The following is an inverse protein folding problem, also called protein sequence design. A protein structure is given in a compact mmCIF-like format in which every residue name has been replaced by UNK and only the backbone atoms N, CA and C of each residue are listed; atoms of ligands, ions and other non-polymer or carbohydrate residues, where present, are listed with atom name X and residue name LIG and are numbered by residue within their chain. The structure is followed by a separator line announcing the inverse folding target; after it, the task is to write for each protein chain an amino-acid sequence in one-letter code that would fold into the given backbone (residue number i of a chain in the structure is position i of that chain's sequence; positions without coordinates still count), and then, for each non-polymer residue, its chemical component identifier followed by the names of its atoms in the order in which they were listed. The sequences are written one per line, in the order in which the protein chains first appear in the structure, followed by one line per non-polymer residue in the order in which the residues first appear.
data_IF_851503108152
#
_entry.id   IF_851503108152
#
_cell.length_a   1.000
_cell.length_b   1.000
_cell.length_c   1.000
_cell.angle_alpha   90.00
_cell.angle_beta   90.00
_cell.angle_gamma   90.00
#
_symmetry.space_group_name_H-M   'P 1'
#
loop_
_entity.id
_entity.type
_entity.pdbx_description
1 polymer ?
#
# COMPACT_ATOMS: atom_id res chain seq x y z
N UNK A 1 -7.81 4.12 6.78
CA UNK A 1 -6.48 3.33 6.64
C UNK A 1 -5.56 4.07 5.66
N UNK A 2 -6.08 5.69 4.85
CA UNK A 2 -5.55 5.81 4.39
C UNK A 2 -4.59 7.13 4.84
N UNK A 3 -5.38 7.32 6.13
CA UNK A 3 -4.31 8.37 6.91
C UNK A 3 -2.94 7.81 7.37
N UNK A 4 -2.82 6.52 7.73
CA UNK A 4 -1.57 5.81 8.20
C UNK A 4 -0.70 5.59 7.30
N UNK A 5 -0.90 5.55 5.73
CA UNK A 5 -0.19 5.91 4.85
C UNK A 5 0.20 7.38 4.50
N UNK A 6 -0.64 8.38 4.12
CA UNK A 6 -0.29 9.48 4.37
C UNK A 6 0.83 9.79 5.47
N UNK A 7 0.86 9.58 7.05
CA UNK A 7 1.60 9.53 7.78
C UNK A 7 2.91 8.51 7.70
N UNK A 8 2.72 7.74 7.06
CA UNK A 8 4.21 6.97 6.44
C UNK A 8 4.97 7.91 5.43
N UNK A 9 3.87 8.45 4.54
CA UNK A 9 4.49 9.27 3.06
C UNK A 9 5.49 10.58 4.26
N UNK A 10 4.53 11.13 4.93
CA UNK A 10 5.42 12.75 6.05
C UNK A 10 6.67 12.34 6.58
N UNK A 11 6.48 10.89 6.96
CA UNK A 11 7.65 10.42 7.90
C UNK A 11 8.42 10.20 6.87
N UNK A 12 8.70 9.51 5.98
CA UNK A 12 9.71 8.92 5.22
C UNK A 12 10.33 8.08 5.15
N UNK A 13 11.01 7.26 4.23
CA UNK A 13 12.33 6.27 4.80
C UNK A 13 13.48 6.86 5.58
N UNK A 14 13.59 8.34 5.44
CA UNK A 14 15.56 8.66 5.67
C UNK A 14 15.07 8.62 7.55
N UNK A 15 13.81 8.33 8.69
CA UNK A 15 13.44 8.57 9.74
C UNK A 15 14.29 7.25 10.27
N UNK A 16 14.59 7.17 11.48
CA UNK A 16 14.66 6.03 12.57
C UNK A 16 13.17 5.70 13.11
N UNK A 17 12.49 5.95 12.87
CA UNK A 17 10.50 5.94 12.76
C UNK A 17 10.29 4.74 12.63
N UNK A 18 9.99 3.63 13.36
CA UNK A 18 9.51 2.24 13.13
C UNK A 18 8.26 1.77 13.43
N UNK A 19 7.42 1.60 12.58
CA UNK A 19 5.98 1.35 12.86
C UNK A 19 5.67 -0.08 13.89
N UNK A 20 5.23 -0.11 14.76
CA UNK A 20 4.55 -1.52 15.31
C UNK A 20 3.66 -2.01 15.03
N UNK A 21 3.18 -3.03 14.79
CA UNK A 21 2.19 -3.93 14.70
C UNK A 21 0.92 -3.95 15.81
N UNK A 22 -0.15 -3.35 15.32
CA UNK A 22 -0.95 -3.23 16.29
C UNK A 22 -2.15 -4.58 16.20
N UNK A 23 -1.78 -5.79 17.21
CA UNK A 23 -2.49 -7.10 16.65
C UNK A 23 -3.78 -7.25 16.61
N UNK A 24 -4.39 -7.97 16.20
CA UNK A 24 -6.29 -7.46 16.26
C UNK A 24 -6.47 -8.38 17.70
N UNK A 25 -5.90 -9.63 18.12
CA UNK A 25 -5.99 -10.22 18.72
C UNK A 25 -5.34 -9.89 20.43
N UNK A 26 -6.60 -9.50 21.21
CA UNK A 26 -6.07 -8.58 22.80
C UNK A 26 -5.68 -7.35 22.07
N UNK A 27 -5.70 -6.56 20.66
CA UNK A 27 -5.12 -5.64 20.53
C UNK A 27 -4.38 -4.78 20.81
N UNK A 28 -3.09 -5.75 21.12
CA UNK A 28 -1.54 -5.51 22.00
C UNK A 28 -0.91 -5.01 20.69
N UNK A 29 0.22 -4.71 21.24
CA UNK A 29 0.98 -3.76 20.27
C UNK A 29 2.47 -4.92 20.48
N UNK A 30 2.81 -5.72 19.36
CA UNK A 30 3.70 -6.77 19.35
C UNK A 30 3.91 -7.41 17.76
N UNK A 31 5.29 -7.84 17.61
CA UNK A 31 5.53 -9.03 16.83
C UNK A 31 5.26 -10.24 16.85
N UNK A 32 4.01 -11.00 15.81
CA UNK A 32 3.75 -12.20 16.35
C UNK A 32 4.90 -13.57 15.76
N UNK A 33 5.81 -12.95 14.94
CA UNK A 33 6.49 -14.12 14.32
C UNK A 33 8.15 -13.80 15.61
N UNK A 34 8.79 -14.91 15.78
CA UNK A 34 10.21 -14.68 16.05
C UNK A 34 11.15 -15.05 14.59
N UNK A 35 10.80 -15.14 13.47
CA UNK A 35 11.93 -15.27 12.60
C UNK A 35 11.12 -14.49 11.08
N UNK A 36 11.77 -13.71 10.43
CA UNK A 36 11.11 -13.09 9.01
C UNK A 36 10.78 -14.20 8.17
N UNK A 37 9.59 -13.44 7.35
CA UNK A 37 9.23 -14.27 6.21
C UNK A 37 9.09 -13.65 5.53
N UNK A 38 9.72 -14.29 4.03
CA UNK A 38 9.85 -13.00 2.70
C UNK A 38 8.45 -13.52 1.57
N UNK A 39 7.09 -13.79 2.24
CA UNK A 39 6.10 -14.07 1.75
C UNK A 39 5.23 -13.23 1.53
N UNK A 40 5.51 -11.90 2.53
CA UNK A 40 4.26 -11.18 2.87
C UNK A 40 3.95 -10.04 1.95
N UNK A 41 4.81 -9.82 0.58
CA UNK A 41 4.24 -9.18 -0.39
C UNK A 41 4.29 -9.65 -1.63
N UNK A 42 3.83 -10.71 -1.99
CA UNK A 42 3.90 -11.50 -3.62
C UNK A 42 2.77 -9.89 -4.42
N UNK A 43 3.22 -10.02 -5.72
CA UNK A 43 2.82 -8.70 -6.56
C UNK A 43 2.42 -9.60 -7.73
N UNK A 44 1.27 -9.56 -7.97
CA UNK A 44 0.73 -10.23 -9.44
C UNK A 44 -0.35 -8.83 -10.24
N UNK A 45 -0.17 -9.11 -11.54
CA UNK A 45 -0.64 -8.13 -12.91
C UNK A 45 -0.02 -7.57 -13.39
N UNK A 46 1.84 -7.40 -12.55
CA UNK A 46 2.70 -7.09 -13.21
C UNK A 46 3.13 -7.33 -14.72
N UNK A 47 2.79 -8.38 -15.33
CA UNK A 47 2.91 -8.82 -16.28
C UNK A 47 1.95 -8.23 -17.93
N UNK A 48 0.75 -7.35 -17.04
CA UNK A 48 -0.13 -6.82 -17.74
C UNK A 48 -0.36 -5.49 -18.45
N UNK A 49 0.82 -4.82 -17.33
CA UNK A 49 1.02 -3.37 -17.73
C UNK A 49 1.56 -3.67 -19.17
N UNK A 50 1.59 -2.55 -20.17
CA UNK A 50 2.44 -1.92 -21.65
C UNK A 50 3.18 -0.65 -20.98
N UNK A 51 4.02 -0.33 -21.84
CA UNK A 51 4.87 1.09 -22.11
C UNK A 51 4.21 1.92 -21.18
N UNK A 52 3.38 2.49 -21.42
CA UNK A 52 2.29 3.63 -21.18
C UNK A 52 1.00 3.66 -20.32
N UNK A 53 0.78 3.09 -19.06
CA UNK A 53 0.07 3.04 -18.32
C UNK A 53 -0.06 4.35 -17.38
N UNK A 54 -0.77 5.65 -17.81
CA UNK A 54 -0.49 6.43 -17.20
C UNK A 54 -1.38 6.51 -15.77
N UNK A 55 -2.17 5.63 -15.41
CA UNK A 55 -2.89 5.34 -14.25
C UNK A 55 -2.93 3.70 -14.16
N UNK A 56 -2.97 3.45 -12.79
CA UNK A 56 -3.21 1.91 -11.85
C UNK A 56 -3.94 2.09 -11.01
N UNK A 57 -4.10 0.57 -10.74
CA UNK A 57 -4.85 0.50 -9.67
C UNK A 57 -3.98 -0.35 -8.80
N UNK A 58 -3.69 -0.16 -7.45
CA UNK A 58 -3.07 -0.86 -6.64
C UNK A 58 -4.15 -1.64 -5.18
N UNK A 59 -4.27 -2.98 -5.43
CA UNK A 59 -5.08 -3.88 -4.24
C UNK A 59 -3.92 -4.17 -3.17
N UNK A 60 -4.15 -3.50 -2.00
CA UNK A 60 -3.50 -4.20 -1.44
C UNK A 60 -3.74 -4.59 -0.40
N UNK A 61 -4.19 -6.19 -0.24
CA UNK A 61 -5.13 -7.26 0.52
C UNK A 61 -3.77 -8.59 1.25
N UNK A 62 -3.23 -7.30 2.34
CA UNK A 62 -2.73 -8.30 3.56
C UNK A 62 -3.83 -8.69 4.68
N UNK A 63 -4.37 -8.17 4.28
CA UNK A 63 -5.54 -8.71 6.17
C UNK A 63 -6.67 -9.24 5.63
N UNK A 64 -6.98 -9.02 4.22
CA UNK A 64 -8.29 -9.34 3.90
C UNK A 64 -8.80 -8.68 2.31
N UNK A 65 -9.51 -9.52 1.33
CA UNK A 65 -9.89 -9.11 0.23
C UNK A 65 -11.46 -8.73 0.12
N UNK A 66 -12.19 -7.75 0.48
CA UNK A 66 -13.37 -7.39 0.57
C UNK A 66 -13.99 -6.95 -1.09
N UNK A 67 -15.35 -7.34 -1.14
CA UNK A 67 -15.94 -7.78 -2.22
C UNK A 67 -16.25 -6.47 -2.98
N UNK A 68 -16.04 -5.23 -1.92
CA UNK A 68 -16.18 -3.83 -2.26
C UNK A 68 -14.72 -3.12 -2.68
N UNK A 69 -14.30 -3.57 -2.37
CA UNK A 69 -12.51 -3.17 -3.29
C UNK A 69 -11.85 -3.97 -4.40
N UNK A 70 -12.88 -5.07 -4.70
CA UNK A 70 -12.75 -5.95 -5.93
C UNK A 70 -13.73 -5.28 -6.72
N UNK A 71 -14.87 -4.71 -6.26
CA UNK A 71 -15.87 -3.90 -7.18
C UNK A 71 -15.40 -2.67 -7.57
N UNK A 72 -14.79 -1.40 -6.55
CA UNK A 72 -13.80 -0.26 -6.58
C UNK A 72 -13.00 -0.44 -7.14
N UNK A 73 -12.48 -1.54 -7.73
CA UNK A 73 -11.25 -1.03 -8.64
C UNK A 73 -11.41 -1.69 -9.85
N UNK A 74 -12.52 -2.74 -10.39
CA UNK A 74 -12.54 -2.67 -11.11
C UNK A 74 -14.10 -1.57 -12.24
N UNK A 75 -14.43 -0.82 -11.09
CA UNK A 75 -15.38 0.17 -11.67
C UNK A 75 -14.23 1.46 -11.89
N UNK A 76 -13.01 0.95 -11.68
CA UNK A 76 -12.22 2.57 -12.04
C UNK A 76 -11.49 1.85 -13.82
N UNK A 77 -11.74 0.59 -14.25
CA UNK A 77 -11.04 0.38 -15.01
C UNK A 77 -9.50 0.51 -15.33
N UNK A 78 -9.12 0.63 -14.99
CA UNK A 78 -7.41 0.57 -15.17
C UNK A 78 -6.78 -0.77 -14.39
N UNK A 79 -5.36 -1.02 -15.46
CA UNK A 79 -4.63 -2.56 -14.44
C UNK A 79 -4.80 -2.32 -13.36
N UNK A 80 -5.29 -3.34 -12.83
CA UNK A 80 -4.95 -4.04 -11.23
C UNK A 80 -3.63 -4.98 -10.76
N UNK A 81 -2.76 -4.54 -10.16
CA UNK A 81 -2.35 -4.86 -9.17
C UNK A 81 -2.32 -5.43 -8.35
N UNK A 82 -2.70 -6.53 -7.80
CA UNK A 82 -2.78 -7.36 -6.36
C UNK A 82 -1.21 -7.58 -5.57
N UNK A 83 -1.66 -6.98 -4.51
CA UNK A 83 -0.12 -7.16 -3.29
C UNK A 83 -0.84 -7.97 -2.06
N UNK A 84 -0.94 -9.01 -1.88
CA UNK A 84 -0.82 -10.03 -0.93
C UNK A 84 -0.03 -11.09 -0.72
N UNK A 85 0.07 -12.04 0.63
CA UNK A 85 0.51 -12.86 0.66
C UNK A 85 0.48 -14.14 0.11
N UNK A 86 0.93 -15.39 0.01
CA UNK A 86 1.03 -16.72 -0.70
C UNK A 86 0.14 -17.28 -0.05
N UNK A 87 -0.06 -17.34 1.48
CA UNK A 87 -0.46 -17.36 2.57
C UNK A 87 -1.69 -16.74 2.69
N UNK A 88 -1.99 -16.99 4.48
CA UNK A 88 -3.84 -16.60 4.33
C UNK A 88 -3.56 -15.17 4.58
N UNK A 89 -4.82 -14.14 4.50
CA UNK A 89 -4.69 -13.10 5.02
C UNK A 89 -4.89 -12.93 6.58
N UNK A 90 -4.19 -12.48 6.84
CA UNK A 90 -4.44 -12.48 8.25
C UNK A 90 -3.29 -10.65 8.71
N UNK A 91 -3.91 -10.59 10.39
CA UNK A 91 -3.21 -9.53 10.64
C UNK A 91 -1.82 -9.50 10.50
N UNK A 92 -1.00 -10.45 10.59
CA UNK A 92 0.52 -11.04 11.36
C UNK A 92 0.68 -11.30 10.02
N UNK A 93 0.76 -10.88 8.78
CA UNK A 93 1.48 -11.07 7.45
C UNK A 93 2.58 -10.57 7.50
N UNK A 94 2.75 -9.54 8.24
CA UNK A 94 4.21 -8.59 8.89
C UNK A 94 4.34 -9.08 10.35
N UNK A 95 5.11 -10.43 9.79
CA UNK A 95 4.89 -11.05 11.79
C UNK A 95 6.18 -10.31 12.37
N UNK A 96 7.59 -9.92 11.78
CA UNK A 96 8.49 -9.68 12.07
C UNK A 96 8.64 -8.08 11.70
N UNK A 97 9.89 -7.57 12.30
CA UNK A 97 10.52 -6.38 12.42
C UNK A 97 11.02 -6.11 10.45
N UNK A 98 11.76 -7.00 10.04
CA UNK A 98 12.53 -7.50 8.95
C UNK A 98 11.56 -7.47 8.06
N UNK A 99 9.96 -8.42 7.98
CA UNK A 99 9.71 -8.16 6.90
C UNK A 99 8.47 -6.67 6.48
N UNK A 100 8.62 -6.09 7.79
CA UNK A 100 8.11 -4.71 7.73
C UNK A 100 9.16 -3.76 6.80
N UNK A 101 10.51 -4.12 6.61
CA UNK A 101 11.70 -3.41 6.12
C UNK A 101 11.66 -3.76 4.78
N UNK A 102 11.62 -5.44 3.94
CA UNK A 102 11.58 -5.91 3.24
C UNK A 102 10.18 -5.50 2.25
N UNK A 103 9.71 -5.72 3.30
CA UNK A 103 7.82 -4.73 2.39
C UNK A 103 7.92 -3.74 1.85
N UNK A 104 8.43 -2.48 2.70
CA UNK A 104 8.56 -1.31 2.65
C UNK A 104 9.74 -1.17 1.07
N UNK A 105 10.97 -1.87 1.03
CA UNK A 105 11.81 -1.70 -0.20
C UNK A 105 10.78 -2.61 -0.98
N UNK A 106 10.52 -3.57 -0.93
CA UNK A 106 9.26 -4.06 -2.68
C UNK A 106 8.32 -2.70 -2.97
N UNK A 107 7.89 -2.14 -2.09
CA UNK A 107 7.00 -1.21 -2.63
C UNK A 107 8.25 -0.59 -3.26
N UNK A 108 8.95 0.25 -2.58
CA UNK A 108 9.69 1.56 -3.33
C UNK A 108 10.04 0.98 -4.82
N UNK A 109 10.55 -0.30 -4.61
CA UNK A 109 10.96 -0.92 -6.12
C UNK A 109 9.67 -0.79 -7.33
N UNK A 110 8.64 -1.28 -6.36
CA UNK A 110 7.39 -1.45 -7.38
C UNK A 110 6.84 0.26 -8.16
N UNK A 111 6.89 1.29 -7.21
CA UNK A 111 6.62 2.49 -7.57
C UNK A 111 7.89 3.04 -8.36
N UNK A 112 9.17 3.09 -8.58
CA UNK A 112 9.77 2.95 -9.21
C UNK A 112 9.68 2.31 -10.45
N UNK A 113 9.52 1.07 -10.59
CA UNK A 113 9.07 0.05 -11.94
C UNK A 113 7.88 0.91 -12.37
N UNK A 114 7.00 1.14 -11.67
CA UNK A 114 5.29 1.85 -12.49
C UNK A 114 6.07 3.32 -13.35
N UNK A 115 6.40 3.87 -12.62
CA UNK A 115 7.27 5.32 -13.01
C UNK A 115 8.16 5.46 -14.12
N UNK A 116 9.11 4.68 -14.19
CA UNK A 116 10.28 4.42 -15.10
C UNK A 116 9.63 3.58 -15.98
N UNK A 117 9.42 2.47 -16.08
CA UNK A 117 9.15 1.17 -17.57
C UNK A 117 7.74 1.50 -17.60
N UNK A 118 6.66 1.72 -16.70
CA UNK A 118 5.28 1.76 -17.26
C UNK A 118 4.82 3.62 -17.29
N UNK A 119 5.54 4.85 -17.28
CA UNK A 119 5.02 5.66 -17.39
C UNK A 119 3.94 6.04 -16.91
N UNK A 120 3.85 5.40 -15.25
CA UNK A 120 2.35 6.06 -14.41
C UNK A 120 2.74 6.68 -13.67
N UNK A 121 1.59 7.70 -13.94
CA UNK A 121 1.55 9.09 -13.09
C UNK A 121 0.70 9.06 -11.90
N UNK A 122 0.01 7.85 -11.97
CA UNK A 122 -0.99 8.28 -10.71
C UNK A 122 -1.57 6.60 -10.59
N UNK A 123 -1.43 6.24 -8.73
CA UNK A 123 -1.62 4.94 -8.41
C UNK A 123 -3.16 5.39 -7.30
N UNK A 124 -3.76 4.56 -7.93
CA UNK A 124 -5.06 4.14 -7.14
C UNK A 124 -4.80 3.01 -6.10
N UNK A 125 -4.67 3.68 -4.60
CA UNK A 125 -4.34 2.28 -3.66
C UNK A 125 -5.68 2.43 -3.09
N UNK A 126 -5.66 0.59 -2.88
CA UNK A 126 -6.80 0.37 -2.35
C UNK A 126 -6.70 -0.34 -0.75
N UNK A 127 -6.15 -0.32 0.23
CA UNK A 127 -5.77 -0.66 1.57
C UNK A 127 -6.43 -1.48 1.77
N UNK A 128 -6.31 -3.40 2.14
CA UNK A 128 -6.56 -3.62 3.42
C UNK A 128 -5.70 -4.08 4.35
N UNK A 129 -4.86 -3.93 4.87
CA UNK A 129 -3.83 -3.87 5.39
C UNK A 129 -3.77 -4.28 7.47
N UNK A 130 -2.76 -4.16 7.84
CA UNK A 130 -2.30 -3.68 9.25
C UNK A 130 -2.06 -2.20 9.33
N UNK A 131 -1.58 -1.55 10.53
CA UNK A 131 -1.50 -0.48 10.67
C UNK A 131 -0.02 -0.34 10.13
N UNK A 132 0.73 -1.27 10.42
CA UNK A 132 2.25 -1.14 10.33
C UNK A 132 2.85 -1.08 8.74
N UNK A 133 1.61 -2.42 8.07
CA UNK A 133 1.89 -2.14 6.55
C UNK A 133 1.23 -1.32 5.85
N UNK A 134 0.56 -0.25 6.30
CA UNK A 134 0.10 0.83 6.10
C UNK A 134 0.96 1.98 6.33
N UNK A 135 2.10 2.51 7.00
CA UNK A 135 2.85 3.16 7.76
C UNK A 135 4.11 2.54 6.99
N UNK A 136 4.73 1.17 6.96
CA UNK A 136 5.72 1.67 5.92
C UNK A 136 5.01 1.53 4.45
N UNK A 137 3.98 0.88 4.28
CA UNK A 137 3.71 1.48 2.50
C UNK A 137 4.29 3.41 2.28
N UNK A 138 3.34 3.75 2.85
CA UNK A 138 3.80 5.16 3.17
C UNK A 138 5.27 5.70 3.34
N UNK A 139 6.69 5.25 4.29
CA UNK A 139 7.56 5.33 4.33
C UNK A 139 7.80 4.91 2.86
N UNK A 140 7.52 4.33 1.93
CA UNK A 140 8.15 3.80 1.13
C UNK A 140 8.16 5.06 -0.34
N UNK A 141 7.49 5.99 -0.24
CA UNK A 141 6.74 6.90 -1.18
C UNK A 141 7.99 7.66 -1.09
N UNK A 142 8.38 8.28 -2.61
CA UNK A 142 9.36 8.99 -2.94
C UNK A 142 9.46 10.51 -4.00
N UNK A 143 10.21 11.22 -4.47
CA UNK A 143 9.86 12.44 -5.25
C UNK A 143 10.04 12.08 -6.79
N UNK A 144 10.14 10.45 -6.63
CA UNK A 144 10.37 10.14 -8.12
C UNK A 144 8.92 9.17 -8.42
N UNK A 145 8.40 8.73 -7.70
CA UNK A 145 7.25 7.76 -7.71
C UNK A 145 5.35 8.71 -7.85
N UNK A 146 4.88 7.93 -8.85
CA UNK A 146 3.68 8.37 -9.56
C UNK A 146 2.70 8.97 -7.60
N UNK A 147 2.04 9.81 -8.03
CA UNK A 147 1.31 10.27 -7.56
C UNK A 147 0.20 9.22 -6.78
N UNK A 148 0.29 9.07 -5.83
CA UNK A 148 -0.90 8.27 -5.12
C UNK A 148 -2.39 8.21 -4.87
N UNK A 149 -3.25 8.26 -4.91
CA UNK A 149 -4.58 8.24 -4.60
C UNK A 149 -4.94 7.62 -3.62
N UNK A 150 -5.60 7.38 -2.58
CA UNK A 150 -5.92 6.70 -1.74
C UNK A 150 -7.11 6.54 -1.41
N UNK A 151 -8.06 5.08 -1.33
CA UNK A 151 -9.11 5.04 -0.87
C UNK A 151 -9.37 4.83 0.44
N UNK A 152 -10.60 4.27 0.73
CA UNK A 152 -10.90 3.93 1.82
C UNK A 152 -12.61 3.38 1.85
N UNK A 153 -13.02 2.42 2.47
CA UNK A 153 -14.53 2.08 3.18
C UNK A 153 -15.49 2.80 3.08
N UNK A 154 -16.99 3.13 2.48
CA UNK A 154 -18.06 3.67 3.10
C UNK A 154 -18.94 2.48 3.64
N UNK A 155 -19.38 2.83 4.61
CA UNK A 155 -20.08 1.64 5.49
C UNK A 155 -21.25 1.48 5.04
N UNK A 156 -21.58 2.39 4.20
CA UNK A 156 -23.17 2.65 3.50
C UNK A 156 -22.93 1.77 2.39
N UNK A 157 -22.34 2.14 1.53
CA UNK A 157 -22.62 1.92 0.24
C UNK A 157 -21.31 0.52 -0.04
N UNK A 158 -20.80 0.16 1.03
CA UNK A 158 -19.77 -1.42 0.73
C UNK A 158 -18.97 -1.25 -0.52
N UNK A 159 -18.28 -0.40 -0.72
CA UNK A 159 -17.23 0.66 -1.82
C UNK A 159 -16.18 1.20 -1.23
N UNK A 160 -15.30 1.55 -2.24
CA UNK A 160 -14.24 2.22 -1.86
C UNK A 160 -14.15 3.60 -2.81
N UNK A 161 -14.04 4.84 -1.48
CA UNK A 161 -14.22 5.86 -2.34
C UNK A 161 -12.57 6.49 -1.96
N UNK A 162 -12.13 7.52 -2.99
CA UNK A 162 -10.96 8.10 -2.88
C UNK A 162 -11.42 9.03 -2.09
N UNK A 163 -10.17 9.41 -0.94
CA UNK A 163 -10.40 10.22 0.90
C UNK A 163 -8.67 10.68 0.87
N UNK A 164 -7.57 10.58 0.22
CA UNK A 164 -6.53 11.19 0.30
C UNK A 164 -5.83 11.54 -1.18
N UNK A 165 -4.75 12.36 -1.35
CA UNK A 165 -3.94 12.50 -2.22
C UNK A 165 -2.76 12.86 -2.00
N UNK A 166 -1.84 12.03 -2.38
CA UNK A 166 0.03 11.96 -2.10
C UNK A 166 0.46 12.51 -3.00
N UNK A 167 1.10 13.58 -3.17
CA UNK A 167 2.21 13.84 -4.23
C UNK A 167 3.34 14.26 -4.01
N UNK A 168 4.23 14.56 -4.74
CA UNK A 168 5.96 14.49 -4.30
C UNK A 168 6.24 15.73 -5.10
N UNK A 169 6.19 16.96 -4.61
CA UNK A 169 6.46 17.72 -5.56
C UNK A 169 7.39 18.88 -5.21
N UNK A 170 8.71 18.75 -6.38
CA UNK A 170 9.72 19.88 -5.91
C UNK A 170 10.88 19.40 -4.43
N UNK A 171 10.62 18.29 -4.20
CA UNK A 171 11.12 17.23 -2.61
C UNK A 171 10.18 17.79 -1.16
N UNK A 172 9.05 17.98 -1.85
CA UNK A 172 8.37 18.00 -0.72
C UNK A 172 7.07 17.00 -1.10
N UNK A 173 6.61 15.81 0.06
CA UNK A 173 5.14 15.17 0.09
C UNK A 173 4.13 16.50 0.77
N UNK A 174 3.51 16.15 0.07
CA UNK A 174 2.08 17.15 0.18
C UNK A 174 1.05 15.89 0.20
N UNK A 175 -0.15 16.53 0.83
CA UNK A 175 -1.25 15.56 1.10
C UNK A 175 -2.06 16.44 0.80
N UNK A 176 -3.54 16.00 0.40
CA UNK A 176 -4.34 16.20 0.05
C UNK A 176 -5.60 15.74 0.34
N UNK A 177 -7.15 16.48 0.46
CA UNK A 177 -8.14 15.46 0.51
C UNK A 177 -8.64 15.41 -0.41
N UNK A 178 -8.97 14.71 -1.00
CA UNK A 178 -9.71 13.98 -2.28
C UNK A 178 -10.91 14.11 -2.46
#
# INVERSE_FOLDING_TARGET
MPALIALGAKIGNKSSIFPMLKHREGGKWFWPANDPTDDCSNITGLGELSANEPEVTIQLALTALPEGMEKAASDLGHKILMIRPEGDLTNGVLGHPEDALSFRQRIQELLHLLKDKHNVSKVHLMPCASNAACVCFGQAIDNYHPDILLYDFIDEAKTMEPRILISTTGNRCEIHTA
#
